data_IF_445415869176
#
_entry.id   IF_445415869176
#
_cell.length_a   1.000
_cell.length_b   1.000
_cell.length_c   1.000
_cell.angle_alpha   90.00
_cell.angle_beta   90.00
_cell.angle_gamma   90.00
#
_symmetry.space_group_name_H-M   'P 1'
#
loop_
_entity.id
_entity.type
_entity.pdbx_description
1 polymer ?
#
# COMPACT_ATOMS: atom_id res chain seq x y z
N UNK A 1 -67.08 17.32 -21.28
CA UNK A 1 -66.54 16.01 -21.04
C UNK A 1 -65.24 16.70 -21.34
N UNK A 2 -64.21 17.11 -20.40
CA UNK A 2 -63.11 17.63 -20.08
C UNK A 2 -61.72 16.50 -21.06
N UNK A 3 -61.45 16.89 -22.33
CA UNK A 3 -59.88 16.53 -22.60
C UNK A 3 -58.48 16.88 -21.48
N UNK A 4 -58.73 15.85 -20.52
CA UNK A 4 -57.19 16.32 -19.91
C UNK A 4 -56.29 15.91 -20.84
N UNK A 5 -55.04 17.17 -20.94
CA UNK A 5 -54.01 16.68 -21.51
C UNK A 5 -53.18 15.89 -20.33
N UNK A 6 -52.39 14.74 -21.22
CA UNK A 6 -51.35 14.11 -20.76
C UNK A 6 -50.27 14.99 -20.94
N UNK A 7 -49.69 15.57 -19.98
CA UNK A 7 -47.75 16.42 -20.12
C UNK A 7 -46.96 14.91 -20.87
N UNK A 8 -46.31 15.15 -21.95
CA UNK A 8 -45.36 14.22 -22.43
C UNK A 8 -44.29 14.16 -21.32
N UNK A 9 -43.99 12.95 -20.76
CA UNK A 9 -42.25 12.89 -20.18
C UNK A 9 -41.65 13.65 -19.92
N UNK A 10 -41.16 14.85 -19.60
CA UNK A 10 -39.61 15.48 -19.53
C UNK A 10 -39.06 13.88 -19.31
N UNK A 11 -38.27 13.79 -20.57
CA UNK A 11 -36.98 12.89 -20.74
C UNK A 11 -35.84 13.56 -20.04
N UNK A 12 -35.84 13.08 -18.49
CA UNK A 12 -34.52 13.75 -17.83
C UNK A 12 -33.65 13.38 -18.10
N UNK A 13 -32.69 13.66 -19.00
CA UNK A 13 -31.45 13.51 -19.88
C UNK A 13 -30.78 13.25 -18.95
N UNK A 14 -29.99 12.33 -18.15
CA UNK A 14 -29.60 11.48 -17.16
C UNK A 14 -27.83 11.94 -17.29
N UNK A 15 -27.32 13.44 -16.73
CA UNK A 15 -26.32 14.11 -17.27
C UNK A 15 -25.55 13.03 -15.97
N UNK A 16 -23.70 13.00 -16.93
CA UNK A 16 -22.72 12.48 -16.22
C UNK A 16 -22.50 12.99 -15.14
N UNK A 17 -21.81 12.32 -14.31
CA UNK A 17 -21.32 13.15 -12.87
C UNK A 17 -20.91 14.14 -13.08
N UNK A 18 -19.78 14.38 -13.53
CA UNK A 18 -18.96 15.09 -13.32
C UNK A 18 -19.40 16.69 -13.80
N UNK A 19 -20.97 16.71 -14.41
CA UNK A 19 -21.46 17.59 -14.90
C UNK A 19 -22.23 18.56 -13.92
N UNK A 20 -23.09 17.44 -12.84
CA UNK A 20 -23.53 17.54 -11.84
C UNK A 20 -22.66 18.15 -10.58
N UNK A 21 -21.33 17.69 -10.49
CA UNK A 21 -20.55 18.37 -9.16
C UNK A 21 -20.13 19.57 -9.44
N UNK A 22 -20.13 20.03 -8.14
CA UNK A 22 -19.19 21.22 -7.96
C UNK A 22 -18.18 21.49 -8.25
N UNK A 23 -17.47 22.30 -8.79
CA UNK A 23 -16.05 22.57 -8.66
C UNK A 23 -15.34 22.42 -7.85
N UNK A 24 -15.11 22.45 -6.86
CA UNK A 24 -14.67 21.58 -5.59
C UNK A 24 -14.52 20.63 -5.81
N UNK A 25 -15.72 19.26 -5.44
CA UNK A 25 -15.81 18.71 -5.52
C UNK A 25 -15.07 17.53 -6.68
N UNK A 26 -15.49 18.26 -7.71
CA UNK A 26 -14.80 17.66 -9.57
C UNK A 26 -13.11 17.90 -9.28
N UNK A 27 -12.37 18.82 -8.32
CA UNK A 27 -11.54 19.03 -8.28
C UNK A 27 -10.83 17.43 -6.93
N UNK A 28 -11.76 16.84 -6.10
CA UNK A 28 -11.53 16.43 -5.23
C UNK A 28 -11.52 14.34 -5.74
N UNK A 29 -12.54 14.87 -6.63
CA UNK A 29 -12.67 13.33 -7.68
C UNK A 29 -11.51 13.57 -8.66
N UNK A 30 -10.61 13.89 -9.00
CA UNK A 30 -10.00 14.16 -10.06
C UNK A 30 -8.29 14.19 -9.28
N UNK A 31 -8.72 14.66 -8.21
CA UNK A 31 -6.93 14.00 -7.10
C UNK A 31 -7.74 12.60 -7.04
N UNK A 32 -8.47 12.38 -6.82
CA UNK A 32 -9.37 10.85 -6.67
C UNK A 32 -8.43 9.72 -7.94
N UNK A 33 -8.27 10.52 -8.37
CA UNK A 33 -7.81 9.44 -9.81
C UNK A 33 -6.34 9.59 -10.52
N UNK A 34 -5.96 10.59 -10.48
CA UNK A 34 -4.17 11.12 -10.47
C UNK A 34 -3.75 10.64 -9.33
N UNK A 35 -3.90 10.77 -8.16
CA UNK A 35 -3.08 10.42 -6.99
C UNK A 35 -3.02 8.75 -7.04
N UNK A 36 -3.82 8.02 -6.88
CA UNK A 36 -3.63 6.07 -6.54
C UNK A 36 -3.13 6.15 -8.52
N UNK A 37 -3.49 6.79 -9.20
CA UNK A 37 -3.07 6.46 -10.74
C UNK A 37 -0.94 6.68 -10.58
N UNK A 38 -0.36 8.33 -9.98
CA UNK A 38 0.83 7.85 -9.51
C UNK A 38 1.34 7.17 -9.05
N UNK A 39 0.23 6.61 -8.42
CA UNK A 39 1.51 5.48 -6.87
C UNK A 39 0.88 3.66 -7.98
N UNK A 40 0.64 3.62 -8.42
CA UNK A 40 0.14 2.64 -9.51
C UNK A 40 1.36 2.79 -10.41
N UNK A 41 1.67 3.78 -11.08
CA UNK A 41 2.77 3.79 -11.85
C UNK A 41 4.24 3.66 -11.29
N UNK A 42 4.37 4.26 -9.99
CA UNK A 42 5.07 4.26 -9.04
C UNK A 42 5.97 2.67 -7.98
N UNK A 43 4.44 2.18 -7.86
CA UNK A 43 4.89 0.59 -7.09
C UNK A 43 5.18 -0.38 -8.61
N UNK A 44 4.41 -0.06 -9.89
CA UNK A 44 5.05 -0.85 -11.07
C UNK A 44 7.04 -0.34 -11.36
N UNK A 45 7.20 0.44 -10.97
CA UNK A 45 8.59 0.32 -11.32
C UNK A 45 9.22 0.51 -10.53
N UNK A 46 9.15 0.12 -8.80
CA UNK A 46 9.20 -0.46 -7.52
C UNK A 46 9.70 -1.76 -8.21
N UNK A 47 8.28 -2.51 -8.08
CA UNK A 47 8.74 -4.07 -8.51
C UNK A 47 9.46 -4.15 -10.14
N UNK A 48 9.73 -3.78 -10.84
CA UNK A 48 10.34 -3.65 -12.07
C UNK A 48 11.93 -3.99 -11.80
N UNK A 49 12.28 -2.81 -11.32
CA UNK A 49 13.77 -2.17 -10.32
C UNK A 49 14.22 -3.29 -9.51
N UNK A 50 12.93 -4.25 -8.50
CA UNK A 50 13.35 -5.32 -7.67
C UNK A 50 13.73 -6.01 -8.27
N UNK A 51 13.03 -6.51 -9.45
CA UNK A 51 12.85 -8.35 -10.27
C UNK A 51 14.29 -7.55 -10.97
N UNK A 52 15.01 -6.77 -11.23
CA UNK A 52 15.97 -6.52 -11.92
C UNK A 52 17.27 -6.42 -11.37
N UNK A 53 17.17 -6.30 -10.24
CA UNK A 53 18.16 -6.61 -9.11
C UNK A 53 18.38 -7.32 -8.11
N UNK A 54 17.21 -8.62 -8.26
CA UNK A 54 17.21 -9.82 -7.24
C UNK A 54 18.25 -10.36 -6.87
N UNK A 55 19.22 -9.66 -7.63
CA UNK A 55 20.86 -10.52 -7.30
C UNK A 55 21.61 -9.84 -6.03
N UNK A 56 20.96 -8.87 -5.62
CA UNK A 56 21.83 -8.09 -4.19
C UNK A 56 20.86 -8.67 -3.38
N UNK A 57 21.71 -9.76 -2.48
CA UNK A 57 21.06 -10.44 -1.04
C UNK A 57 20.64 -8.76 0.07
N UNK A 58 21.24 -8.10 -0.25
CA UNK A 58 21.11 -7.19 1.03
C UNK A 58 20.04 -6.47 0.77
N UNK A 59 18.95 -6.49 0.11
CA UNK A 59 17.53 -5.85 0.17
C UNK A 59 16.30 -6.87 0.66
N UNK A 60 15.49 -6.37 0.91
CA UNK A 60 13.90 -7.12 1.31
C UNK A 60 13.46 -7.73 0.66
N UNK A 61 13.78 -8.38 -0.57
CA UNK A 61 12.60 -8.61 -2.38
C UNK A 61 11.82 -9.37 -1.60
N UNK A 62 11.50 -10.25 -0.92
CA UNK A 62 9.93 -11.03 -0.47
C UNK A 62 9.18 -9.84 -0.26
N UNK A 63 9.07 -8.95 1.10
CA UNK A 63 8.61 -7.69 1.23
C UNK A 63 8.22 -6.85 0.29
N UNK A 64 9.16 -6.51 -0.60
CA UNK A 64 9.13 -5.41 -1.61
C UNK A 64 8.01 -5.81 -2.90
N UNK A 65 7.89 -7.30 -2.89
CA UNK A 65 7.27 -7.86 -3.98
C UNK A 65 6.18 -7.51 -3.44
N UNK A 66 5.45 -8.50 -2.44
CA UNK A 66 4.27 -8.38 -2.06
C UNK A 66 3.57 -7.18 -1.56
N UNK A 67 4.46 -5.85 -0.87
CA UNK A 67 3.82 -4.71 -1.24
C UNK A 67 3.53 -3.92 -2.24
N UNK A 68 4.49 -4.72 -3.00
CA UNK A 68 4.00 -3.54 -4.59
C UNK A 68 2.80 -4.55 -5.79
N UNK A 69 2.94 -5.86 -5.66
CA UNK A 69 1.72 -6.32 -6.02
C UNK A 69 0.38 -5.61 -5.47
N UNK A 70 0.38 -5.86 -4.26
CA UNK A 70 -0.63 -5.06 -3.17
C UNK A 70 -1.20 -4.41 -3.49
N UNK A 71 -0.12 -3.17 -3.50
CA UNK A 71 -0.35 -2.08 -4.07
C UNK A 71 -0.63 -1.39 -5.10
N UNK A 72 -0.48 -2.23 -6.59
CA UNK A 72 -1.05 -2.48 -7.94
C UNK A 72 -2.28 -2.61 -7.45
N UNK A 73 -2.93 -3.46 -7.53
CA UNK A 73 -4.20 -4.07 -7.16
C UNK A 73 -4.87 -3.07 -6.17
N UNK A 74 -4.68 -2.00 -5.29
CA UNK A 74 -5.37 -1.59 -4.65
C UNK A 74 -5.41 0.08 -5.40
N UNK A 75 -4.36 0.23 -6.12
CA UNK A 75 -4.30 1.76 -6.47
C UNK A 75 -5.45 1.72 -8.22
N UNK A 76 -5.28 0.60 -8.68
CA UNK A 76 -5.87 -0.17 -9.93
C UNK A 76 -7.30 0.10 -9.64
N UNK A 77 -7.57 -0.73 -8.54
CA UNK A 77 -9.27 -0.88 -8.15
C UNK A 77 -9.37 0.84 -7.47
N UNK A 78 -9.32 1.53 -7.11
CA UNK A 78 -9.43 2.82 -6.43
C UNK A 78 -9.22 3.55 -7.85
N UNK A 79 -8.30 3.57 -8.99
CA UNK A 79 -8.58 4.79 -10.15
C UNK A 79 -9.43 4.32 -11.03
N UNK A 80 -10.14 2.98 -11.00
CA UNK A 80 -11.02 2.50 -12.17
C UNK A 80 -12.45 3.28 -11.44
N UNK A 81 -12.61 2.59 -10.37
CA UNK A 81 -14.26 3.01 -9.30
C UNK A 81 -14.02 4.47 -9.39
N UNK A 82 -12.91 5.12 -9.14
CA UNK A 82 -13.13 6.75 -9.35
C UNK A 82 -13.34 7.26 -10.42
N UNK A 83 -12.75 6.83 -11.92
CA UNK A 83 -12.65 7.29 -12.85
C UNK A 83 -14.18 6.86 -13.56
N UNK A 84 -14.51 5.52 -12.98
CA UNK A 84 -16.27 5.28 -14.01
C UNK A 84 -17.31 5.97 -13.04
N UNK A 85 -16.96 6.24 -11.77
CA UNK A 85 -18.40 7.01 -11.07
C UNK A 85 -18.44 8.84 -11.65
N UNK A 86 -16.62 9.49 -12.24
CA UNK A 86 -17.12 9.95 -12.57
C UNK A 86 -17.36 10.43 -14.28
N UNK A 87 -17.23 9.18 -14.99
CA UNK A 87 -17.61 9.79 -16.94
C UNK A 87 -19.37 9.04 -16.71
N UNK A 88 -19.42 8.35 -16.03
CA UNK A 88 -20.89 7.91 -16.15
C UNK A 88 -21.67 8.57 -15.28
N UNK A 89 -23.05 8.31 -15.70
CA UNK A 89 -24.20 8.95 -14.42
C UNK A 89 -24.46 8.37 -13.46
N UNK A 90 -24.95 8.97 -12.57
CA UNK A 90 -25.46 8.15 -10.95
C UNK A 90 -25.84 6.72 -11.25
N UNK A 91 -27.14 6.40 -12.02
CA UNK A 91 -27.86 5.22 -12.65
C UNK A 91 -26.44 4.18 -13.11
N UNK A 92 -25.75 4.64 -14.17
CA UNK A 92 -24.91 3.87 -14.93
C UNK A 92 -23.74 3.18 -14.08
N UNK A 93 -23.23 4.24 -12.83
CA UNK A 93 -22.49 3.79 -11.89
C UNK A 93 -22.86 2.72 -11.31
N UNK A 94 -24.52 2.94 -10.91
CA UNK A 94 -24.94 1.98 -9.92
C UNK A 94 -24.98 0.71 -10.27
N UNK A 95 -25.25 1.06 -12.18
CA UNK A 95 -25.16 -0.71 -12.53
C UNK A 95 -23.76 -1.28 -12.80
N UNK A 96 -22.77 -0.12 -12.69
CA UNK A 96 -21.67 -1.05 -13.18
C UNK A 96 -21.40 -1.60 -11.73
N UNK A 97 -21.21 -1.02 -10.63
CA UNK A 97 -21.28 -1.41 -9.31
C UNK A 97 -22.19 -2.58 -8.84
N UNK A 98 -23.13 -3.01 -9.36
CA UNK A 98 -24.21 -3.92 -9.78
C UNK A 98 -23.15 -5.25 -10.37
N UNK A 99 -22.52 -4.89 -11.40
CA UNK A 99 -22.09 -6.09 -12.13
C UNK A 99 -20.56 -6.19 -11.49
N UNK A 100 -19.91 -5.58 -11.52
CA UNK A 100 -18.05 -5.88 -11.00
C UNK A 100 -17.71 -5.27 -9.67
N UNK A 101 -18.97 -4.51 -8.54
CA UNK A 101 -18.71 -3.77 -7.56
C UNK A 101 -18.06 -4.77 -6.65
N UNK A 102 -19.13 -6.44 -6.54
CA UNK A 102 -18.05 -7.14 -5.85
C UNK A 102 -16.47 -7.52 -6.15
N UNK A 103 -16.62 -7.66 -7.28
CA UNK A 103 -15.17 -7.91 -7.47
C UNK A 103 -13.93 -7.50 -7.13
N UNK A 104 -14.01 -6.00 -7.38
CA UNK A 104 -13.38 -5.04 -7.01
C UNK A 104 -12.85 -4.57 -5.40
N UNK A 105 -14.15 -4.83 -4.66
CA UNK A 105 -14.54 -4.53 -3.29
C UNK A 105 -13.62 -5.93 -2.61
N UNK A 106 -13.90 -6.90 -3.05
CA UNK A 106 -13.01 -8.48 -2.84
C UNK A 106 -11.75 -7.77 -3.42
N UNK A 107 -10.98 -8.09 -4.10
CA UNK A 107 -9.87 -7.01 -4.24
C UNK A 107 -8.94 -5.84 -3.80
N UNK A 108 -9.85 -5.39 -3.59
CA UNK A 108 -9.56 -3.91 -3.32
C UNK A 108 -9.46 -4.25 -1.37
N UNK A 109 -10.55 -5.24 -0.91
CA UNK A 109 -10.24 -5.44 0.79
C UNK A 109 -9.11 -6.58 0.49
N UNK A 110 -9.28 -7.41 0.22
CA UNK A 110 -7.83 -8.34 0.01
C UNK A 110 -6.89 -7.77 -0.01
N UNK A 111 -6.05 -7.08 -0.70
CA UNK A 111 -4.72 -5.81 -0.76
C UNK A 111 -4.84 -5.17 0.15
N UNK A 112 -5.79 -4.63 0.82
CA UNK A 112 -5.85 -4.34 2.54
C UNK A 112 -5.56 -5.14 3.38
N UNK A 113 -6.09 -5.81 4.01
CA UNK A 113 -5.86 -6.78 4.78
C UNK A 113 -4.44 -7.53 4.94
N UNK A 114 -4.12 -8.04 3.20
CA UNK A 114 -2.59 -8.68 3.15
C UNK A 114 -1.78 -7.62 3.62
N UNK A 115 -2.11 -6.59 3.26
CA UNK A 115 -0.99 -5.35 4.38
C UNK A 115 -1.05 -5.46 5.96
N UNK A 116 -1.86 -4.96 6.37
CA UNK A 116 -2.53 -5.53 7.94
C UNK A 116 -1.46 -6.52 8.27
N UNK A 117 -2.11 -8.29 8.01
CA UNK A 117 -1.10 -9.12 8.38
C UNK A 117 0.41 -8.99 8.42
N UNK A 118 0.62 -8.43 6.98
CA UNK A 118 1.98 -8.57 6.36
C UNK A 118 3.04 -7.68 7.89
N UNK A 119 2.06 -6.11 8.38
CA UNK A 119 2.66 -5.48 8.96
C UNK A 119 2.69 -6.00 10.11
N UNK A 120 2.18 -7.26 10.80
CA UNK A 120 2.43 -7.81 12.05
C UNK A 120 3.09 -8.92 11.52
N UNK A 121 3.32 -9.95 10.91
CA UNK A 121 4.28 -10.14 10.37
C UNK A 121 5.62 -9.61 10.40
N UNK A 122 5.72 -8.43 9.83
CA UNK A 122 7.09 -7.81 9.89
C UNK A 122 8.22 -7.07 11.23
N UNK A 123 6.65 -6.92 12.21
CA UNK A 123 6.65 -6.44 13.57
C UNK A 123 7.10 -7.77 14.01
N UNK A 124 6.39 -9.20 14.45
CA UNK A 124 7.01 -10.09 14.89
C UNK A 124 8.05 -10.93 14.41
N UNK A 125 9.03 -10.26 13.45
CA UNK A 125 10.25 -10.51 12.61
C UNK A 125 10.66 -9.72 13.64
N UNK A 126 11.10 -8.52 13.33
CA UNK A 126 11.65 -7.69 14.40
C UNK A 126 11.75 -7.78 15.55
N UNK A 127 11.07 -8.29 16.29
CA UNK A 127 10.87 -8.87 17.96
C UNK A 127 11.82 -10.09 17.93
N UNK A 128 11.62 -11.13 17.00
CA UNK A 128 12.89 -12.15 16.82
C UNK A 128 13.65 -11.92 16.30
N UNK A 129 14.30 -11.37 15.81
CA UNK A 129 15.82 -10.88 15.45
C UNK A 129 16.43 -9.89 16.54
N UNK A 130 15.56 -9.36 17.47
CA UNK A 130 16.28 -8.36 18.52
C UNK A 130 16.33 -9.52 19.89
N UNK A 131 15.45 -10.97 20.24
CA UNK A 131 15.58 -11.28 21.11
C UNK A 131 16.70 -12.48 20.77
N UNK A 132 16.55 -13.00 19.43
CA UNK A 132 17.66 -13.71 18.82
C UNK A 132 18.05 -13.66 18.00
N UNK A 133 19.16 -12.98 17.80
CA UNK A 133 20.00 -12.26 16.66
C UNK A 133 20.40 -13.53 15.64
N UNK A 134 20.22 -14.65 16.16
CA UNK A 134 21.12 -15.80 15.19
C UNK A 134 20.14 -17.09 14.75
N UNK A 135 18.77 -16.80 15.23
CA UNK A 135 17.93 -17.80 14.50
C UNK A 135 17.28 -17.51 12.93
N UNK A 136 17.30 -18.63 12.67
CA UNK A 136 17.28 -18.79 11.29
C UNK A 136 15.88 -18.82 10.79
N UNK A 137 14.64 -18.49 11.35
CA UNK A 137 13.11 -18.81 11.14
C UNK A 137 12.84 -17.89 10.13
N UNK A 138 13.36 -16.61 10.28
CA UNK A 138 12.83 -15.11 8.91
C UNK A 138 14.25 -15.06 7.49
N UNK A 139 14.28 -16.56 7.19
CA UNK A 139 14.64 -16.28 5.52
C UNK A 139 13.64 -15.56 4.70
N UNK A 140 14.15 -15.47 3.41
CA UNK A 140 13.55 -14.59 2.25
C UNK A 140 12.40 -15.65 1.83
N UNK A 141 12.68 -16.95 1.65
CA UNK A 141 11.78 -17.93 1.22
C UNK A 141 10.82 -18.08 2.35
N UNK A 142 11.45 -17.70 3.50
CA UNK A 142 10.07 -18.46 4.87
C UNK A 142 9.23 -17.60 5.06
N UNK A 143 9.89 -16.13 4.89
CA UNK A 143 8.71 -15.05 4.63
C UNK A 143 7.94 -15.10 3.12
N UNK A 144 8.16 -15.61 2.10
CA UNK A 144 7.30 -15.56 1.23
C UNK A 144 6.53 -16.31 1.13
N UNK A 145 6.68 -17.78 1.79
CA UNK A 145 5.65 -18.76 2.21
C UNK A 145 4.59 -18.05 3.51
N UNK A 146 5.58 -17.55 4.69
CA UNK A 146 3.61 -17.05 5.41
C UNK A 146 3.32 -16.27 4.88
N UNK A 147 4.01 -15.45 3.72
CA UNK A 147 3.00 -14.00 3.15
C UNK A 147 1.93 -15.00 2.35
N UNK A 148 2.29 -15.89 1.65
CA UNK A 148 1.12 -17.01 0.66
C UNK A 148 0.06 -17.52 1.64
N UNK A 149 0.52 -17.75 2.88
CA UNK A 149 -0.28 -18.73 3.38
C UNK A 149 -0.93 -17.97 4.02
N UNK A 150 -0.68 -16.23 4.82
CA UNK A 150 -1.34 -15.15 5.22
C UNK A 150 -2.69 -14.93 3.79
N UNK A 151 -1.72 -14.75 2.44
CA UNK A 151 -2.99 -14.16 1.57
C UNK A 151 -4.02 -15.66 1.22
N UNK A 152 -3.62 -16.85 1.25
CA UNK A 152 -4.48 -18.04 1.41
C UNK A 152 -5.97 -17.70 2.54
N UNK A 153 -5.37 -17.64 3.78
CA UNK A 153 -6.33 -17.46 4.64
C UNK A 153 -7.36 -16.35 4.72
N UNK A 154 -6.64 -15.09 3.75
CA UNK A 154 -7.32 -13.84 3.96
C UNK A 154 -8.23 -14.25 3.06
N UNK A 155 -8.00 -14.84 1.76
CA UNK A 155 -8.83 -14.90 0.45
C UNK A 155 -10.05 -15.93 1.16
N UNK A 156 -9.42 -16.87 1.96
CA UNK A 156 -10.93 -17.40 2.47
C UNK A 156 -11.81 -16.53 3.27
N UNK A 157 -11.33 -15.69 4.03
CA UNK A 157 -12.31 -14.98 5.02
C UNK A 157 -13.25 -13.98 4.08
N UNK A 158 -12.41 -13.73 2.90
CA UNK A 158 -13.19 -12.62 1.92
C UNK A 158 -14.43 -13.40 1.22
N UNK A 159 -14.22 -14.86 0.87
CA UNK A 159 -14.92 -15.24 0.11
C UNK A 159 -15.84 -15.93 0.40
N UNK A 160 -15.42 -16.35 1.95
CA UNK A 160 -17.20 -16.57 2.83
C UNK A 160 -18.38 -15.59 2.77
N UNK A 161 -18.35 -14.54 3.29
CA UNK A 161 -18.99 -13.60 3.05
C UNK A 161 -19.50 -12.99 1.32
N UNK A 162 -18.69 -12.88 0.48
CA UNK A 162 -19.00 -12.91 -0.75
C UNK A 162 -19.53 -13.80 -1.57
N UNK A 163 -19.44 -15.48 -1.66
CA UNK A 163 -20.64 -16.13 -1.72
C UNK A 163 -21.91 -16.17 -0.93
N UNK A 164 -21.90 -15.41 -0.06
CA UNK A 164 -23.28 -15.21 0.82
C UNK A 164 -24.05 -14.43 0.06
N UNK A 165 -25.10 -13.80 1.26
CA UNK A 165 -26.32 -12.98 0.46
C UNK A 165 -25.80 -11.64 0.91
N UNK A 166 -24.28 -11.94 2.22
CA UNK A 166 -24.10 -10.62 2.84
C UNK A 166 -23.01 -9.99 2.41
N UNK A 167 -22.68 -10.04 0.97
CA UNK A 167 -21.57 -9.51 0.21
C UNK A 167 -21.07 -8.12 0.39
N UNK A 168 -20.16 -7.45 0.46
CA UNK A 168 -19.84 -6.44 0.65
C UNK A 168 -19.16 -5.52 -0.75
N UNK A 169 -20.13 -4.24 -1.19
CA UNK A 169 -19.53 -3.06 -2.41
C UNK A 169 -19.03 -1.90 -2.15
N UNK A 170 -18.15 -1.80 -2.31
CA UNK A 170 -17.44 -0.39 -2.56
C UNK A 170 -18.41 0.64 -3.08
N UNK A 171 -18.96 1.66 -2.50
CA UNK A 171 -20.23 2.84 -3.30
C UNK A 171 -19.06 3.92 -2.93
N UNK A 172 -18.58 4.53 -4.58
CA UNK A 172 -18.08 5.79 -4.41
C UNK A 172 -18.67 7.00 -4.28
N UNK A 173 -20.61 6.90 -5.12
CA UNK A 173 -21.57 7.62 -4.97
C UNK A 173 -21.74 8.00 -3.21
N UNK A 174 -21.86 7.05 -2.73
CA UNK A 174 -21.95 6.68 -0.90
C UNK A 174 -21.28 6.70 -0.39
N UNK A 175 -19.68 7.39 -0.46
CA UNK A 175 -18.60 7.30 0.20
C UNK A 175 -18.77 5.80 1.11
N UNK A 176 -18.93 4.81 0.73
CA UNK A 176 -19.05 3.88 1.91
C UNK A 176 -19.34 2.57 1.62
N UNK A 177 -18.95 1.77 2.14
CA UNK A 177 -18.77 0.26 2.25
C UNK A 177 -19.89 -0.28 2.76
N UNK A 178 -20.95 -1.09 1.94
CA UNK A 178 -22.91 -1.26 1.58
C UNK A 178 -22.32 -3.01 1.89
N UNK A 179 -23.10 -3.76 2.48
CA UNK A 179 -23.52 -4.81 2.80
C UNK A 179 -25.10 -5.08 2.06
N UNK A 180 -24.89 -6.01 1.41
CA UNK A 180 -26.11 -6.74 0.59
C UNK A 180 -27.26 -7.05 1.30
N UNK A 181 -26.83 -7.12 2.59
CA UNK A 181 -27.87 -8.00 3.75
C UNK A 181 -28.15 -7.01 4.99
N UNK A 182 -28.04 -5.55 4.22
CA UNK A 182 -27.98 -3.90 4.95
C UNK A 182 -29.34 -4.28 5.78
N UNK A 183 -29.66 -4.28 6.90
CA UNK A 183 -29.27 -3.17 7.97
C UNK A 183 -27.66 -4.35 8.75
N UNK A 184 -28.14 -5.85 8.69
CA UNK A 184 -27.26 -6.84 8.83
C UNK A 184 -25.40 -6.72 7.78
N UNK A 185 -25.00 -7.36 9.00
CA UNK A 185 -23.38 -7.79 8.43
C UNK A 185 -23.01 -9.22 8.89
N UNK A 186 -22.42 -9.86 7.70
CA UNK A 186 -21.78 -10.80 7.82
C UNK A 186 -20.91 -10.87 9.15
N UNK A 187 -21.37 -12.41 9.86
CA UNK A 187 -20.44 -12.00 11.27
C UNK A 187 -18.73 -12.09 11.16
N UNK A 188 -18.12 -12.35 9.78
CA UNK A 188 -16.79 -12.44 9.79
C UNK A 188 -16.52 -10.75 9.46
N UNK A 189 -17.46 -10.42 8.91
CA UNK A 189 -16.81 -9.11 7.94
C UNK A 189 -17.24 -8.03 9.42
N UNK A 190 -17.91 -8.21 10.10
CA UNK A 190 -18.23 -7.84 11.57
C UNK A 190 -17.27 -7.90 12.64
N UNK A 191 -16.73 -8.85 12.90
CA UNK A 191 -15.05 -9.44 13.46
C UNK A 191 -13.96 -8.48 12.48
N UNK A 192 -13.83 -8.44 11.27
CA UNK A 192 -13.04 -7.91 10.88
C UNK A 192 -12.82 -5.93 10.88
N UNK A 193 -14.02 -5.80 10.84
CA UNK A 193 -14.17 -4.18 11.31
C UNK A 193 -14.14 -3.47 12.68
N UNK A 194 -14.30 -4.96 13.44
CA UNK A 194 -14.13 -4.27 15.01
C UNK A 194 -12.63 -4.34 15.43
N UNK A 195 -12.05 -6.01 14.78
CA UNK A 195 -10.67 -6.15 15.56
C UNK A 195 -9.84 -5.82 14.85
N UNK A 196 -9.67 -5.20 13.28
CA UNK A 196 -8.49 -4.57 12.67
C UNK A 196 -7.57 -3.31 12.96
N UNK A 197 -8.56 -1.97 14.00
CA UNK A 197 -7.90 -1.21 14.41
C UNK A 197 -7.43 -1.57 15.35
N UNK A 198 -7.17 -2.18 16.09
CA UNK A 198 -5.90 -2.64 17.13
C UNK A 198 -4.77 -3.35 16.45
N UNK A 199 -5.17 -4.04 15.31
CA UNK A 199 -3.63 -4.42 14.42
C UNK A 199 -2.33 -3.74 14.29
N UNK A 200 -2.56 -2.05 13.76
CA UNK A 200 -2.00 -1.60 13.39
C UNK A 200 -1.38 -0.94 14.54
N UNK A 201 -2.57 0.03 15.43
CA UNK A 201 -1.75 0.55 16.85
C UNK A 201 -0.68 -0.37 17.89
N UNK A 202 -1.35 -1.80 18.02
CA UNK A 202 -0.50 -2.89 18.39
C UNK A 202 1.10 -2.95 17.59
N UNK A 203 1.03 -2.91 16.64
CA UNK A 203 2.35 -2.79 15.88
C UNK A 203 3.45 -1.89 15.88
N UNK A 204 2.61 -0.47 15.63
CA UNK A 204 3.06 0.76 16.47
C UNK A 204 3.73 0.53 17.89
N UNK A 205 3.28 0.22 18.47
CA UNK A 205 3.42 0.46 19.97
C UNK A 205 4.64 -0.67 20.19
N UNK A 206 4.60 -1.54 19.59
CA UNK A 206 5.57 -2.95 19.97
C UNK A 206 6.72 -2.39 19.15
N UNK A 207 6.79 -1.66 17.78
CA UNK A 207 8.02 -1.33 16.82
C UNK A 207 8.55 -0.14 17.76
N UNK A 208 7.71 0.77 18.22
CA UNK A 208 8.53 1.77 19.04
C UNK A 208 8.83 1.30 20.41
N UNK A 209 8.49 0.22 21.33
CA UNK A 209 9.06 -0.30 22.33
C UNK A 209 10.66 -1.09 21.78
N UNK A 210 10.57 -1.56 20.96
CA UNK A 210 11.83 -2.33 20.27
C UNK A 210 12.50 -0.99 20.10
N UNK A 211 12.59 0.40 19.34
CA UNK A 211 13.18 1.40 18.89
C UNK A 211 13.74 1.75 20.30
N UNK A 212 12.91 2.25 21.27
CA UNK A 212 13.23 2.49 22.74
C UNK A 212 14.11 1.73 23.74
N UNK A 213 14.03 0.33 23.34
CA UNK A 213 14.61 -0.90 24.27
C UNK A 213 15.87 -0.92 23.37
N UNK A 214 16.59 -0.84 22.48
CA UNK A 214 17.25 -0.81 21.48
C UNK A 214 18.38 0.62 21.60
N UNK A 215 17.69 1.90 21.68
CA UNK A 215 17.93 3.24 22.10
C UNK A 215 18.77 2.85 23.59
N UNK A 216 18.08 2.53 24.73
CA UNK A 216 18.12 1.95 26.14
C UNK A 216 19.45 1.23 26.34
N UNK A 217 19.68 -0.12 25.65
CA UNK A 217 20.83 -1.51 25.66
C UNK A 217 22.08 0.20 25.07
N UNK A 218 22.01 0.51 23.76
CA UNK A 218 23.03 1.27 23.26
C UNK A 218 23.94 2.20 24.34
N UNK A 219 22.69 2.95 24.71
CA UNK A 219 23.30 4.16 25.93
C UNK A 219 23.62 3.61 27.47
N UNK A 220 23.90 2.14 27.58
CA UNK A 220 23.75 1.78 28.30
C UNK A 220 23.19 2.47 29.60
N UNK A 221 21.55 2.56 29.42
CA UNK A 221 20.78 3.51 30.34
C UNK A 221 20.34 2.96 30.86
N UNK A 222 19.84 1.23 30.38
CA UNK A 222 19.32 0.08 31.76
C UNK A 222 20.32 0.07 32.97
N UNK A 223 21.89 0.28 32.57
CA UNK A 223 22.81 -0.23 33.66
C UNK A 223 22.85 1.07 34.84
N UNK A 224 22.26 2.40 34.26
CA UNK A 224 22.27 3.48 34.53
C UNK A 224 21.01 4.02 35.35
N UNK A 225 19.92 3.38 35.12
CA UNK A 225 17.98 3.21 35.29
C UNK A 225 18.57 1.76 36.52
N UNK A 226 19.18 0.96 36.17
CA UNK A 226 19.35 0.05 37.68
C UNK A 226 20.27 0.30 38.70
N UNK A 227 21.17 0.99 38.45
CA UNK A 227 22.48 1.68 39.47
C UNK A 227 21.41 2.56 40.27
N UNK A 228 20.56 3.19 39.63
CA UNK A 228 19.85 3.96 40.47
C UNK A 228 18.91 3.35 41.56
N UNK A 229 18.06 2.20 40.59
CA UNK A 229 17.14 1.48 41.59
C UNK A 229 18.00 0.26 42.54
N UNK A 230 19.32 -0.16 42.36
CA UNK A 230 20.07 -1.42 42.57
C UNK A 230 21.39 -0.61 43.15
N UNK A 231 21.63 -0.28 44.82
CA UNK A 231 23.05 0.17 44.85
C UNK A 231 23.81 -1.27 44.75
N UNK A 232 25.14 -1.74 44.18
CA UNK A 232 25.96 -2.24 44.00
C UNK A 232 25.83 -3.76 43.72
N UNK A 233 26.23 -3.96 42.19
CA UNK A 233 27.50 -4.61 41.62
C UNK A 233 28.14 -4.27 40.98
N UNK A 234 29.71 -5.60 40.19
CA UNK A 234 29.95 -4.79 40.07
C UNK A 234 29.99 -4.91 38.05
N UNK A 235 31.33 -4.32 37.42
CA UNK A 235 31.27 -3.77 35.84
C UNK A 235 31.67 -4.99 35.39
N UNK A 236 30.89 -5.80 34.54
CA UNK A 236 31.16 -6.56 33.04
C UNK A 236 30.91 -5.70 32.21
N UNK A 237 32.73 -5.44 31.81
CA UNK A 237 32.94 -4.54 30.44
C UNK A 237 31.90 -6.17 29.02
N UNK A 238 31.46 -5.51 28.42
CA UNK A 238 31.31 -6.69 27.50
C UNK A 238 31.60 -6.14 26.16
N UNK A 239 32.74 -5.56 25.57
CA UNK A 239 33.54 -5.31 24.22
C UNK A 239 32.79 -5.82 23.18
N UNK A 240 31.42 -5.95 22.96
CA UNK A 240 31.25 -5.92 21.46
C UNK A 240 31.75 -5.64 20.41
N UNK A 241 31.79 -6.45 19.04
CA UNK A 241 32.70 -5.85 18.27
C UNK A 241 32.02 -4.70 17.34
N UNK A 242 32.92 -3.93 17.21
CA UNK A 242 32.27 -2.20 16.87
C UNK A 242 32.14 -1.82 15.46
N UNK A 243 32.13 -3.13 14.44
CA UNK A 243 31.35 -2.35 13.16
C UNK A 243 30.74 -3.22 12.46
N UNK A 244 30.73 -4.61 12.67
CA UNK A 244 29.48 -5.38 12.31
C UNK A 244 28.57 -5.55 12.56
N UNK A 245 28.37 -4.95 14.14
CA UNK A 245 27.24 -4.49 15.21
C UNK A 245 26.83 -3.09 14.61
N UNK A 246 27.23 -2.12 14.00
CA UNK A 246 26.87 -0.65 13.80
C UNK A 246 26.04 -1.16 12.39
N UNK A 247 26.80 -1.63 11.55
CA UNK A 247 26.14 -1.55 10.31
C UNK A 247 25.11 -2.82 9.77
N UNK A 248 24.97 -3.80 10.74
CA UNK A 248 23.91 -4.85 10.65
C UNK A 248 22.27 -3.52 12.09
N UNK A 249 22.80 -2.70 13.40
CA UNK A 249 22.07 -1.98 13.90
C UNK A 249 21.75 -0.85 13.15
N UNK A 250 22.11 -0.65 11.76
CA UNK A 250 21.89 0.51 10.96
C UNK A 250 20.90 -0.28 9.97
N UNK A 251 20.80 -0.95 9.42
CA UNK A 251 20.01 -2.12 9.18
C UNK A 251 18.76 -3.02 9.93
N UNK A 252 19.13 -2.96 10.62
CA UNK A 252 17.81 -3.34 11.97
C UNK A 252 17.04 -2.04 11.93
N UNK A 253 17.45 -0.54 12.15
CA UNK A 253 16.88 0.35 12.75
C UNK A 253 16.04 1.29 11.64
N UNK A 254 16.54 1.06 10.08
CA UNK A 254 15.45 1.25 8.86
C UNK A 254 14.62 0.30 8.93
N UNK A 255 14.65 -1.22 8.58
CA UNK A 255 13.78 -2.04 8.80
C UNK A 255 12.59 -2.02 9.83
N UNK A 256 13.08 -1.39 11.21
CA UNK A 256 12.23 -0.70 12.04
C UNK A 256 11.10 0.21 11.93
N UNK A 257 11.91 1.01 11.19
CA UNK A 257 11.43 2.61 11.02
C UNK A 257 10.20 1.81 10.00
N UNK A 258 10.47 1.49 8.65
CA UNK A 258 9.79 1.24 7.90
C UNK A 258 8.45 0.15 8.41
N UNK A 259 8.71 -0.74 9.01
CA UNK A 259 7.32 -0.91 9.99
C UNK A 259 6.87 -0.05 10.54
N UNK A 260 7.52 0.81 11.04
CA UNK A 260 6.46 1.92 11.92
C UNK A 260 5.47 2.71 11.30
N UNK A 261 6.49 2.89 10.05
CA UNK A 261 6.25 4.18 8.90
C UNK A 261 4.44 3.11 8.58
N UNK A 262 4.73 1.94 7.88
CA UNK A 262 3.68 1.29 7.74
C UNK A 262 1.99 1.08 8.90
N UNK A 263 2.99 1.37 9.99
CA UNK A 263 2.29 1.16 11.39
C UNK A 263 1.35 2.35 11.19
N UNK A 264 1.47 3.18 11.00
CA UNK A 264 1.41 4.82 11.44
C UNK A 264 0.12 5.07 9.83
N UNK A 265 0.29 4.58 8.27
CA UNK A 265 -0.17 4.82 7.44
C UNK A 265 -1.54 3.42 7.73
N UNK A 266 -1.61 2.73 7.97
CA UNK A 266 -2.85 1.61 8.07
C UNK A 266 -3.65 2.48 9.25
N UNK A 267 -2.82 3.08 10.43
CA UNK A 267 -3.53 3.61 11.75
C UNK A 267 -4.82 5.08 11.30
N UNK A 268 -3.84 5.66 10.32
CA UNK A 268 -4.42 7.00 9.98
C UNK A 268 -5.83 6.21 9.36
N UNK A 269 -5.60 4.96 7.62
CA UNK A 269 -6.88 5.10 7.55
C UNK A 269 -8.30 3.93 8.68
N UNK A 270 -7.33 3.43 9.51
CA UNK A 270 -8.28 2.44 10.55
C UNK A 270 -9.15 3.45 11.41
N UNK A 271 -8.64 4.61 11.90
CA UNK A 271 -8.77 5.67 12.68
C UNK A 271 -9.83 6.60 12.00
N UNK A 272 -9.28 6.80 11.24
CA UNK A 272 -10.48 7.62 9.95
C UNK A 272 -12.02 7.13 10.07
N UNK A 273 -11.49 5.59 9.96
CA UNK A 273 -13.22 4.60 9.96
C UNK A 273 -13.66 4.73 11.61
N UNK A 274 -12.83 4.70 12.44
CA UNK A 274 -13.38 4.86 13.55
C UNK A 274 -14.37 5.68 14.39
N UNK A 275 -13.79 7.04 13.81
CA UNK A 275 -14.20 8.08 13.87
C UNK A 275 -15.56 8.34 13.32
N UNK A 276 -15.82 7.99 11.72
CA UNK A 276 -16.98 8.12 11.39
C UNK A 276 -17.80 6.40 11.99
N UNK A 277 -17.49 5.97 12.74
CA UNK A 277 -18.39 4.89 13.51
C UNK A 277 -18.94 5.48 14.59
N UNK A 278 -18.10 5.93 15.50
CA UNK A 278 -17.95 6.85 16.85
C UNK A 278 -18.90 7.84 16.84
N UNK A 279 -18.42 8.34 16.29
CA UNK A 279 -19.08 10.13 15.94
C UNK A 279 -20.08 9.94 14.54
N UNK A 280 -21.38 9.47 14.01
CA UNK A 280 -22.03 9.80 12.61
C UNK A 280 -22.19 11.00 12.60
N UNK A 281 -22.73 12.03 13.79
CA UNK A 281 -23.24 13.22 13.42
C UNK A 281 -22.54 13.62 13.17
N UNK A 282 -21.27 14.39 13.73
CA UNK A 282 -20.06 15.26 13.33
C UNK A 282 -19.58 14.92 11.93
N UNK A 283 -19.62 13.17 11.04
CA UNK A 283 -19.54 13.17 9.82
C UNK A 283 -20.90 13.80 9.01
N UNK A 284 -21.91 13.25 9.39
CA UNK A 284 -23.51 13.87 8.77
C UNK A 284 -23.39 15.41 8.57
N UNK A 285 -22.91 16.08 9.49
CA UNK A 285 -22.76 17.80 9.68
C UNK A 285 -21.78 18.46 8.90
N UNK A 286 -20.73 17.09 8.37
CA UNK A 286 -19.78 17.95 7.16
C UNK A 286 -20.46 18.54 5.78
N UNK A 287 -19.54 19.41 5.27
CA UNK A 287 -20.43 20.08 3.96
C UNK A 287 -19.32 18.40 2.78
N UNK A 288 -20.30 18.56 1.83
CA UNK A 288 -20.53 17.59 1.16
C UNK A 288 -19.39 16.97 0.27
N UNK A 289 -18.23 18.38 0.53
CA UNK A 289 -17.11 18.26 -0.31
C UNK A 289 -16.22 17.92 0.89
N UNK A 290 -16.54 18.48 2.43
CA UNK A 290 -15.91 17.78 3.42
C UNK A 290 -15.89 16.40 3.35
N UNK A 291 -17.13 15.65 3.50
CA UNK A 291 -17.52 14.46 3.36
C UNK A 291 -16.29 13.62 2.56
N UNK A 292 -16.51 14.08 1.70
CA UNK A 292 -15.04 13.50 0.44
C UNK A 292 -14.08 13.72 0.50
N UNK A 293 -13.31 14.70 1.16
CA UNK A 293 -11.89 14.86 1.43
C UNK A 293 -11.68 13.84 2.74
N UNK A 294 -12.70 14.40 3.87
CA UNK A 294 -12.10 13.35 4.93
C UNK A 294 -12.06 11.90 4.29
N UNK A 295 -13.04 11.14 3.56
CA UNK A 295 -13.20 9.88 3.15
C UNK A 295 -11.96 9.40 1.95
N UNK A 296 -11.37 10.86 1.22
CA UNK A 296 -10.48 10.58 0.30
C UNK A 296 -9.18 10.15 0.79
N UNK A 297 -8.76 11.13 2.33
CA UNK A 297 -7.74 11.34 2.67
C UNK A 297 -7.59 10.08 3.37
N UNK A 298 -8.21 9.36 4.17
CA UNK A 298 -8.55 8.27 4.71
C UNK A 298 -8.24 7.11 4.03
N UNK A 299 -8.60 7.08 2.38
CA UNK A 299 -8.67 6.20 1.55
C UNK A 299 -7.03 6.48 1.17
N UNK A 300 -6.57 7.07 0.76
CA UNK A 300 -4.97 8.03 -0.02
C UNK A 300 -3.92 7.58 1.06
N UNK A 301 -4.57 7.23 2.32
CA UNK A 301 -3.10 6.51 3.13
C UNK A 301 -2.28 5.74 2.77
N UNK A 302 -3.44 4.49 2.28
CA UNK A 302 -2.89 3.15 1.65
C UNK A 302 -2.05 3.37 0.49
N UNK A 303 -2.56 4.08 -1.02
CA UNK A 303 -1.58 3.99 -1.83
C UNK A 303 0.15 4.97 -1.49
N UNK A 304 0.19 5.56 -0.58
CA UNK A 304 1.13 6.75 -0.29
C UNK A 304 2.27 5.91 0.64
N UNK A 305 1.77 4.43 1.39
CA UNK A 305 2.57 3.91 2.24
C UNK A 305 3.73 3.64 1.35
N UNK A 306 3.60 3.04 0.33
CA UNK A 306 4.69 2.61 -0.38
C UNK A 306 5.63 3.44 -0.45
N UNK A 307 5.31 4.36 -1.43
CA UNK A 307 6.25 5.19 -1.54
C UNK A 307 7.05 5.84 -0.20
N UNK A 308 6.53 6.24 0.57
CA UNK A 308 7.14 6.75 1.90
C UNK A 308 8.40 5.48 2.66
N UNK A 309 7.63 4.45 2.43
CA UNK A 309 8.54 3.57 3.13
C UNK A 309 9.78 3.48 2.45
N UNK A 310 9.54 2.99 0.89
CA UNK A 310 10.66 2.23 -0.64
C UNK A 310 11.18 3.45 -1.20
N UNK A 311 11.11 4.97 -1.43
CA UNK A 311 11.55 5.90 -1.68
C UNK A 311 12.09 6.78 -0.71
N UNK A 312 11.50 7.27 -0.11
CA UNK A 312 11.59 8.55 1.11
C UNK A 312 12.74 7.58 2.30
N UNK A 313 12.09 6.60 2.88
CA UNK A 313 12.84 5.96 3.77
C UNK A 313 14.27 5.30 3.28
N UNK A 314 13.95 4.33 2.95
CA UNK A 314 15.34 3.23 2.04
C UNK A 314 16.21 4.07 1.11
N UNK A 315 17.22 4.23 1.84
CA UNK A 315 17.80 4.98 0.48
C UNK A 315 18.74 4.19 -0.63
N UNK A 316 18.80 2.62 -0.21
CA UNK A 316 18.90 1.46 -1.05
C UNK A 316 18.21 1.38 -2.23
N UNK A 317 16.87 1.10 -1.69
CA UNK A 317 15.70 1.18 -2.56
C UNK A 317 15.79 1.90 -3.62
N UNK A 318 15.54 3.61 -2.93
CA UNK A 318 15.68 4.91 -3.88
C UNK A 318 16.76 4.90 -4.61
N UNK A 319 18.13 4.44 -4.43
CA UNK A 319 19.47 4.32 -5.23
C UNK A 319 18.57 3.22 -6.61
N UNK A 320 18.60 2.13 -6.01
CA UNK A 320 18.00 1.22 -6.97
C UNK A 320 16.94 1.57 -8.18
N UNK A 321 15.73 2.18 -7.61
CA UNK A 321 14.52 2.73 -8.34
C UNK A 321 15.80 3.71 -9.28
N UNK A 322 16.57 4.87 -9.36
CA UNK A 322 17.17 5.64 -9.82
C UNK A 322 17.38 4.74 -10.89
N UNK A 323 18.86 3.81 -9.85
CA UNK A 323 19.79 3.31 -11.41
C UNK A 323 18.62 2.65 -12.10
N UNK A 324 17.70 1.96 -11.79
CA UNK A 324 16.98 1.68 -12.91
C UNK A 324 16.41 2.60 -14.44
N UNK A 325 15.60 3.84 -13.82
CA UNK A 325 15.25 4.61 -14.65
C UNK A 325 16.55 5.40 -15.38
N UNK A 326 17.90 5.49 -14.69
CA UNK A 326 18.99 5.97 -15.41
C UNK A 326 19.27 4.94 -16.90
N UNK A 327 19.13 3.43 -16.36
CA UNK A 327 19.65 2.61 -17.27
C UNK A 327 18.41 2.86 -18.44
N UNK A 328 17.02 2.87 -18.34
CA UNK A 328 16.02 3.13 -19.63
C UNK A 328 16.98 3.99 -20.43
N UNK A 329 16.74 5.39 -19.80
CA UNK A 329 17.22 6.30 -20.42
C UNK A 329 18.38 6.14 -20.95
N UNK A 330 19.37 5.89 -20.71
CA UNK A 330 21.13 5.36 -21.55
C UNK A 330 20.41 4.33 -22.61
N UNK A 331 19.53 3.44 -22.58
CA UNK A 331 19.23 2.58 -24.02
C UNK A 331 18.31 3.07 -24.49
N UNK A 332 17.22 4.16 -24.42
CA UNK A 332 16.61 4.89 -25.48
C UNK A 332 17.82 5.80 -25.93
N UNK A 333 18.38 6.53 -25.37
CA UNK A 333 19.61 7.33 -26.24
C UNK A 333 20.83 6.48 -27.39
N UNK A 334 20.84 5.63 -27.15
CA UNK A 334 21.59 4.57 -27.73
C UNK A 334 20.64 4.02 -29.39
N UNK A 335 19.40 4.10 -28.80
CA UNK A 335 18.67 3.45 -30.16
C UNK A 335 18.28 4.72 -31.03
N UNK A 336 18.18 5.95 -30.69
CA UNK A 336 18.02 6.92 -31.38
C UNK A 336 19.00 7.30 -32.17
N UNK A 337 20.75 6.62 -31.84
CA UNK A 337 21.53 7.43 -32.70
C UNK A 337 22.43 6.28 -33.71
N UNK A 338 21.04 5.28 -33.65
CA UNK A 338 21.54 4.01 -34.77
C UNK A 338 20.67 4.55 -35.82
N UNK A 339 19.79 5.21 -35.76
CA UNK A 339 19.00 5.59 -37.07
C UNK A 339 19.21 6.30 -38.48
N UNK A 340 20.38 6.71 -37.82
CA UNK A 340 21.41 8.16 -39.18
C UNK A 340 22.48 7.95 -40.25
N UNK A 341 22.78 6.36 -39.67
CA UNK A 341 23.64 5.85 -40.46
C UNK A 341 23.49 5.42 -42.12
N UNK A 342 22.90 5.72 -42.93
CA UNK A 342 22.64 5.09 -43.82
C UNK A 342 23.03 5.89 -45.07
N UNK A 343 23.78 6.91 -46.20
CA UNK A 343 24.32 5.55 -47.16
C UNK A 343 25.39 6.70 -47.35
N UNK A 344 26.56 5.91 -47.95
CA UNK A 344 27.57 6.29 -49.12
C UNK A 344 28.44 4.64 -49.82
N UNK A 345 28.12 5.10 -50.87
CA UNK A 345 27.93 3.60 -52.10
C UNK A 345 29.51 4.20 -52.57
N UNK A 346 30.21 2.96 -52.90
CA UNK A 346 31.66 3.14 -53.50
C UNK A 346 32.93 1.62 -53.05
N UNK A 347 33.36 1.01 -54.12
CA UNK A 347 33.46 0.25 -54.21
C UNK A 347 34.49 -0.84 -53.80
N UNK A 348 34.64 -2.28 -53.76
CA UNK A 348 35.22 -3.05 -54.32
C UNK A 348 37.16 -3.14 -54.12
N UNK A 349 37.53 -3.94 -53.31
CA UNK A 349 39.04 -4.34 -53.22
C UNK A 349 39.50 -5.62 -52.11
N UNK A 350 39.34 -6.53 -52.43
CA UNK A 350 40.81 -7.63 -52.30
C UNK A 350 40.44 -8.30 -50.84
N UNK A 351 40.16 -9.46 -51.00
CA UNK A 351 40.78 -10.87 -49.60
C UNK A 351 42.07 -10.90 -49.50
N UNK A 352 42.49 -11.06 -48.57
CA UNK A 352 43.37 -12.16 -48.01
C UNK A 352 43.35 -12.32 -46.32
N UNK A 353 42.82 -13.15 -46.06
CA UNK A 353 43.52 -14.68 -45.76
C UNK A 353 44.05 -14.82 -44.63
N UNK A 354 44.08 -15.41 -43.46
CA UNK A 354 44.70 -16.16 -42.17
C UNK A 354 45.71 -16.82 -42.16
N UNK A 355 46.57 -16.41 -41.16
CA UNK A 355 47.27 -17.86 -40.34
C UNK A 355 48.07 -16.94 -39.52
N UNK A 356 47.53 -18.19 -38.16
CA UNK A 356 47.93 -17.54 -37.00
C UNK A 356 48.49 -16.63 -36.02
#
# INVERSE_FOLDING_TARGET
METSTLPLDTVTISLPTYQVLSFNQLLVHFFAIIFPGAFFAFDTILLMSSVSSRRDSSIPLAYIVVMCLRGMISNFVLVLQYFVNLITTVEGYEEFSKLLGREFTLLGTFSYLIALVVNVLMSVNRVAVVAKPMNMWFSNTRVFIFCGIIAIIILISLIIPYLSSCYVVFMVNRLAFVSGCAPARHPITTFQNTYTIILPFSCMLVNLGIIFHLRFVRNNSYIIFWHKFKRNEPIRNTSQPIFFSKQRARRDLMMIRQTVTMAIYLSIYEFGAFIIKVFPDLYTELSPTGKQVYFYVRMQSIPLMNFLIYFIETKKTRAMVCRFLKKGAKQDSNLVTVSHHRTVSGPQGNTAMVTN
#
